data_IF_623703196466
#
_entry.id   IF_623703196466
#
_cell.length_a   1.000
_cell.length_b   1.000
_cell.length_c   1.000
_cell.angle_alpha   90.00
_cell.angle_beta   90.00
_cell.angle_gamma   90.00
#
_symmetry.space_group_name_H-M   'P 1'
#
loop_
_entity.id
_entity.type
_entity.pdbx_description
1 polymer ?
#
# COMPACT_ATOMS: atom_id res chain seq x y z
N UNK A 1 -27.15 -19.89 20.32
CA UNK A 1 -25.70 -19.73 19.21
C UNK A 1 -26.08 -18.81 18.31
N UNK A 2 -24.92 -18.14 17.64
CA UNK A 2 -24.80 -17.08 16.36
C UNK A 2 -25.09 -15.69 17.10
N UNK A 3 -23.60 -14.60 17.46
CA UNK A 3 -23.72 -13.05 16.56
C UNK A 3 -22.36 -13.04 16.61
N UNK A 4 -21.46 -13.59 16.73
CA UNK A 4 -20.15 -13.30 16.17
C UNK A 4 -19.20 -13.35 14.93
N UNK A 5 -19.70 -12.87 13.61
CA UNK A 5 -19.21 -13.02 12.33
C UNK A 5 -19.64 -11.85 11.61
N UNK A 6 -20.36 -10.44 11.98
CA UNK A 6 -20.07 -9.36 10.88
C UNK A 6 -19.00 -7.63 11.18
N UNK A 7 -18.03 -7.68 11.83
CA UNK A 7 -17.36 -6.92 12.37
C UNK A 7 -16.00 -6.71 11.28
N UNK A 8 -15.93 -7.63 10.93
CA UNK A 8 -14.11 -7.75 10.21
C UNK A 8 -14.24 -7.18 8.47
N UNK A 9 -15.22 -6.92 7.95
CA UNK A 9 -15.55 -6.96 6.27
C UNK A 9 -14.84 -5.30 6.16
N UNK A 10 -14.77 -4.43 7.05
CA UNK A 10 -14.67 -2.80 7.13
C UNK A 10 -13.61 -2.29 7.68
N UNK A 11 -12.96 -2.95 8.71
CA UNK A 11 -11.57 -2.41 9.19
C UNK A 11 -10.48 -2.48 8.74
N UNK A 12 -9.71 -1.59 9.13
CA UNK A 12 -8.43 -1.27 8.49
C UNK A 12 -7.41 -2.06 9.27
N UNK A 13 -6.79 -2.98 8.69
CA UNK A 13 -6.00 -3.79 8.93
C UNK A 13 -4.37 -3.68 8.19
N UNK A 14 -3.15 -3.91 9.39
CA UNK A 14 -1.76 -3.87 8.83
C UNK A 14 -1.98 -5.17 7.82
N UNK A 15 -1.24 -4.50 6.40
CA UNK A 15 -1.06 -5.47 5.10
C UNK A 15 -0.60 -6.68 5.35
N UNK A 16 0.70 -6.27 6.00
CA UNK A 16 1.82 -7.48 7.24
C UNK A 16 0.43 -8.39 7.65
N UNK A 17 -0.27 -8.40 8.38
CA UNK A 17 -1.42 -8.94 8.83
C UNK A 17 -2.42 -9.56 8.32
N UNK A 18 -2.99 -8.94 7.41
CA UNK A 18 -3.60 -9.45 5.86
C UNK A 18 -3.35 -10.31 5.06
N UNK A 19 -2.31 -10.13 4.61
CA UNK A 19 -1.71 -10.64 3.59
C UNK A 19 0.09 -10.42 3.43
N UNK A 20 0.92 -11.30 4.49
CA UNK A 20 1.82 -11.33 4.42
C UNK A 20 2.89 -11.50 3.03
N UNK A 21 2.62 -11.94 2.38
CA UNK A 21 3.26 -12.56 0.96
C UNK A 21 2.66 -10.91 -0.37
N UNK A 22 1.85 -10.68 0.21
CA UNK A 22 1.57 -9.21 -0.53
C UNK A 22 1.93 -8.10 -0.29
N UNK A 23 2.44 -8.11 1.43
CA UNK A 23 3.59 -6.83 1.93
C UNK A 23 4.76 -7.32 1.53
N UNK A 24 5.52 -8.11 1.45
CA UNK A 24 6.88 -8.52 1.35
C UNK A 24 7.25 -8.51 -0.24
N UNK A 25 5.95 -8.92 -0.89
CA UNK A 25 6.18 -8.27 -2.77
C UNK A 25 6.19 -6.76 -2.62
N UNK A 26 5.35 -6.26 -2.19
CA UNK A 26 5.38 -4.49 -2.46
C UNK A 26 6.48 -3.68 -2.01
N UNK A 27 6.54 -4.34 -0.42
CA UNK A 27 7.50 -3.67 -0.22
C UNK A 27 9.06 -3.93 -0.41
N UNK A 28 9.56 -4.89 -1.09
CA UNK A 28 10.64 -5.55 -1.87
C UNK A 28 11.37 -5.12 -3.04
N UNK A 29 9.71 -4.74 -3.37
CA UNK A 29 9.73 -4.41 -5.34
C UNK A 29 10.24 -2.60 -5.10
N UNK A 30 9.31 -2.31 -3.89
CA UNK A 30 9.64 -0.96 -3.72
C UNK A 30 11.11 -0.48 -3.21
N UNK A 31 11.19 -1.04 -2.31
CA UNK A 31 12.78 -1.39 -2.12
C UNK A 31 13.93 -1.34 -2.91
N UNK A 32 13.93 -2.23 -4.09
CA UNK A 32 14.66 -2.29 -4.82
C UNK A 32 14.70 -1.57 -6.03
N UNK A 33 13.59 -1.11 -6.58
CA UNK A 33 13.43 -0.37 -7.95
C UNK A 33 13.21 1.39 -7.24
N UNK A 34 12.89 1.45 -6.42
CA UNK A 34 12.55 3.25 -5.76
C UNK A 34 13.30 3.42 -4.83
N UNK A 35 14.21 2.18 -4.03
CA UNK A 35 14.97 2.88 -2.70
C UNK A 35 13.94 3.28 -1.27
N UNK A 36 12.57 3.01 -1.73
CA UNK A 36 12.02 3.18 -0.34
C UNK A 36 11.56 2.28 0.36
N UNK A 37 12.15 2.36 1.76
CA UNK A 37 11.99 1.29 3.27
C UNK A 37 10.79 1.20 3.72
N UNK A 38 10.75 0.33 3.73
CA UNK A 38 9.63 -0.24 4.46
C UNK A 38 9.19 0.53 5.58
N UNK A 39 10.28 1.18 6.53
CA UNK A 39 9.79 2.12 7.00
C UNK A 39 9.20 3.38 7.10
N UNK A 40 9.41 3.31 5.77
CA UNK A 40 8.72 4.92 5.63
C UNK A 40 7.64 4.71 4.79
N UNK A 41 7.02 3.69 4.68
CA UNK A 41 5.51 3.13 4.77
C UNK A 41 4.72 2.97 5.61
N UNK A 42 3.36 3.24 5.41
CA UNK A 42 2.15 2.56 5.91
C UNK A 42 1.46 1.98 4.84
N UNK A 43 1.71 0.57 5.23
CA UNK A 43 0.77 -0.53 4.35
C UNK A 43 -0.14 -1.12 5.09
N UNK A 44 -1.94 -1.09 4.79
CA UNK A 44 -2.78 -1.15 5.46
C UNK A 44 -3.77 -2.31 3.77
N UNK A 45 -4.82 -2.86 4.72
CA UNK A 45 -5.89 -3.38 3.83
C UNK A 45 -7.34 -3.27 4.35
N UNK A 46 -8.09 -3.62 3.80
CA UNK A 46 -9.36 -4.08 3.86
C UNK A 46 -10.08 -5.46 3.21
N UNK A 47 -10.19 -6.18 4.16
CA UNK A 47 -10.27 -7.62 3.59
C UNK A 47 -11.92 -7.07 3.15
N UNK A 48 -12.30 -7.94 1.55
CA UNK A 48 -13.73 -8.25 1.08
C UNK A 48 -14.24 -9.15 0.96
N UNK A 49 -15.36 -9.52 0.30
CA UNK A 49 -15.71 -10.90 -0.03
C UNK A 49 -14.85 -11.49 -1.01
N UNK A 50 -14.87 -10.62 -1.96
CA UNK A 50 -14.34 -10.93 -3.54
C UNK A 50 -12.78 -10.30 -3.75
N UNK A 51 -12.24 -9.79 -2.57
CA UNK A 51 -10.68 -9.31 -2.77
C UNK A 51 -10.31 -8.65 -1.65
N UNK A 52 -9.16 -7.77 -1.68
CA UNK A 52 -8.59 -6.73 -0.89
C UNK A 52 -8.59 -5.49 -1.27
N UNK A 53 -8.74 -4.29 -0.47
CA UNK A 53 -8.72 -2.85 -0.89
C UNK A 53 -7.10 -2.74 -0.17
N UNK A 54 -6.54 -2.67 -0.56
CA UNK A 54 -4.62 -1.92 -0.27
C UNK A 54 -4.91 -0.39 -0.36
N UNK A 55 -4.43 0.12 0.66
CA UNK A 55 -3.67 1.71 1.03
C UNK A 55 -2.04 1.81 1.21
N UNK A 56 -1.44 2.44 0.74
CA UNK A 56 0.01 2.38 0.97
C UNK A 56 0.19 4.28 1.14
N UNK A 57 0.39 4.08 2.40
CA UNK A 57 0.63 5.85 3.05
C UNK A 57 2.13 6.06 3.33
N UNK A 58 2.74 7.22 2.89
CA UNK A 58 3.75 7.89 2.31
C UNK A 58 3.68 9.69 2.53
N UNK A 59 4.99 9.95 2.49
CA UNK A 59 5.84 11.22 2.46
C UNK A 59 5.68 11.73 4.17
N UNK A 60 5.42 12.94 4.47
CA UNK A 60 5.64 13.00 5.48
C UNK A 60 4.44 13.21 6.55
N UNK A 61 4.30 12.53 7.67
CA UNK A 61 3.65 12.03 8.58
C UNK A 61 2.65 11.38 7.90
N UNK A 62 2.65 10.59 6.78
CA UNK A 62 2.52 9.93 6.04
C UNK A 62 0.35 10.50 5.61
N UNK A 63 0.76 11.31 4.83
CA UNK A 63 -0.47 12.00 4.32
C UNK A 63 -0.57 11.95 2.90
N UNK A 64 0.48 11.37 2.30
CA UNK A 64 -0.08 11.18 0.44
C UNK A 64 -0.29 9.48 1.22
N UNK A 65 -1.44 8.94 0.05
CA UNK A 65 -2.31 7.79 0.15
C UNK A 65 -2.03 7.35 -1.76
N UNK A 66 -1.33 6.11 -1.61
CA UNK A 66 -2.03 5.36 -2.89
C UNK A 66 -2.95 4.18 -2.46
N UNK A 67 -3.80 4.34 -3.21
CA UNK A 67 -5.03 2.79 -2.43
C UNK A 67 -5.56 2.16 -4.21
N UNK A 68 -5.71 0.60 -4.07
CA UNK A 68 -5.96 0.20 -4.98
C UNK A 68 -6.97 -1.02 -4.48
N UNK A 69 -8.03 -1.38 -5.00
CA UNK A 69 -9.13 -3.00 -4.92
C UNK A 69 -8.48 -3.51 -5.74
N UNK A 70 -8.04 -4.86 -5.67
CA UNK A 70 -7.72 -5.89 -6.12
C UNK A 70 -8.58 -7.17 -5.54
N UNK A 71 -9.03 -7.36 -7.11
CA UNK A 71 -10.14 -8.84 -6.54
C UNK A 71 -8.94 -10.25 -6.52
N UNK A 72 -9.73 -11.32 -6.02
CA UNK A 72 -8.95 -12.33 -5.66
C UNK A 72 -8.36 -12.68 -7.00
N UNK A 73 -8.62 -12.97 -7.77
CA UNK A 73 -8.61 -13.27 -9.39
C UNK A 73 -7.43 -12.31 -9.75
N UNK A 74 -7.02 -11.11 -9.64
CA UNK A 74 -5.78 -9.60 -9.78
C UNK A 74 -4.72 -10.09 -8.43
N UNK A 75 -5.36 -10.44 -7.36
CA UNK A 75 -3.82 -11.06 -6.48
C UNK A 75 -2.60 -11.83 -6.77
N UNK A 76 -3.37 -12.58 -7.98
CA UNK A 76 -2.60 -13.85 -8.78
C UNK A 76 -1.84 -13.17 -10.04
N UNK A 77 -2.20 -11.98 -10.50
CA UNK A 77 -1.66 -11.86 -11.81
C UNK A 77 -0.49 -10.44 -11.47
N UNK A 78 0.65 -11.08 -11.46
CA UNK A 78 2.19 -10.34 -11.73
C UNK A 78 1.92 -8.79 -11.65
N UNK A 79 1.74 -8.84 -13.12
CA UNK A 79 1.29 -7.57 -14.09
C UNK A 79 0.90 -6.59 -13.17
N UNK A 80 -0.79 -7.13 -12.65
CA UNK A 80 -1.81 -5.93 -12.32
C UNK A 80 -0.30 -5.43 -11.05
N UNK A 81 0.12 -6.12 -9.55
CA UNK A 81 1.10 -5.77 -8.94
C UNK A 81 2.14 -5.46 -9.08
N UNK A 82 2.80 -5.45 -10.72
CA UNK A 82 3.80 -4.39 -10.70
C UNK A 82 3.43 -3.16 -11.02
N UNK A 83 2.42 -3.11 -11.84
CA UNK A 83 1.67 -1.68 -12.03
C UNK A 83 1.79 -1.10 -10.72
N UNK A 84 0.85 -1.72 -9.86
CA UNK A 84 0.61 -0.96 -8.50
C UNK A 84 1.78 -0.76 -7.93
N UNK A 85 3.11 -0.95 -8.00
CA UNK A 85 4.15 -0.91 -7.65
C UNK A 85 4.91 0.35 -7.81
N UNK A 86 4.95 0.04 -9.55
CA UNK A 86 5.34 1.30 -9.81
C UNK A 86 4.24 2.79 -9.51
N UNK A 87 3.14 2.62 -9.63
CA UNK A 87 2.19 4.04 -9.38
C UNK A 87 2.58 4.09 -7.75
N UNK A 88 2.61 3.40 -7.10
CA UNK A 88 3.11 4.07 -5.57
C UNK A 88 4.67 4.28 -5.74
N UNK A 89 5.50 3.76 -6.09
CA UNK A 89 6.59 4.02 -6.42
C UNK A 89 7.44 5.60 -6.95
N UNK A 90 6.02 5.70 -8.27
CA UNK A 90 6.87 7.15 -9.16
C UNK A 90 5.85 8.33 -7.93
N UNK A 91 5.13 7.74 -6.96
CA UNK A 91 4.28 8.96 -6.26
C UNK A 91 5.21 9.28 -5.03
N UNK A 92 5.91 8.42 -4.72
CA UNK A 92 6.53 8.73 -3.27
C UNK A 92 7.72 9.16 -4.01
N UNK A 93 8.59 8.99 -5.04
CA UNK A 93 9.71 9.49 -5.66
C UNK A 93 9.13 11.66 -5.80
N UNK A 94 8.14 11.24 -6.68
CA UNK A 94 7.40 12.82 -6.73
C UNK A 94 7.25 13.83 -5.08
N UNK A 95 6.39 12.55 -4.14
CA UNK A 95 6.46 13.54 -2.98
C UNK A 95 7.93 14.04 -2.35
N UNK A 96 8.71 13.06 -2.64
CA UNK A 96 10.12 13.38 -1.68
C UNK A 96 10.70 14.99 -2.48
N UNK A 97 10.55 14.91 -4.15
CA UNK A 97 11.05 15.93 -4.67
C UNK A 97 10.19 17.23 -4.49
N UNK A 98 9.40 17.37 -4.17
CA UNK A 98 8.38 18.33 -3.97
C UNK A 98 8.60 18.82 -2.73
N UNK A 99 8.28 18.01 -1.70
CA UNK A 99 8.82 18.46 -0.12
C UNK A 99 10.45 19.35 -0.34
N UNK A 100 11.60 18.23 -1.22
CA UNK A 100 12.56 18.98 -0.75
C UNK A 100 12.87 20.41 -1.72
N UNK A 101 12.03 20.81 -2.72
CA UNK A 101 11.80 22.30 -3.68
C UNK A 101 10.85 22.66 -2.07
N UNK A 102 10.27 22.55 -1.82
CA UNK A 102 8.74 23.32 -0.67
C UNK A 102 9.89 23.67 0.49
N UNK A 103 10.55 23.29 1.09
CA UNK A 103 11.59 23.50 1.92
C UNK A 103 12.83 24.31 2.12
N UNK A 104 13.20 24.21 0.32
CA UNK A 104 14.13 24.59 -0.30
C UNK A 104 14.09 26.19 -1.11
N UNK A 105 12.58 26.79 -0.85
CA UNK A 105 12.46 27.83 -1.58
C UNK A 105 12.14 28.85 -0.07
N UNK A 106 12.93 29.78 -0.30
CA UNK A 106 12.83 30.84 0.71
C UNK A 106 11.59 32.11 0.82
#
# INVERSE_FOLDING_TARGET
MSNKTKKSQNQVRSLISVSPKLYRYITSELEKRYHIHSYDLQAGAITKENGIHIFVRFGEHYNNEKDQFLTNEMLEDEKVLETFVEEVGEACKQVMIDDYFNKMAP
#
